data_IF_943217439215
#
_entry.id   IF_943217439215
#
_cell.length_a   1.000
_cell.length_b   1.000
_cell.length_c   1.000
_cell.angle_alpha   90.00
_cell.angle_beta   90.00
_cell.angle_gamma   90.00
#
_symmetry.space_group_name_H-M   'P 1'
#
loop_
_entity.id
_entity.type
_entity.pdbx_description
1 polymer ?
#
# COMPACT_ATOMS: atom_id res chain seq x y z
N UNK A 1 -19.13 -112.43 -43.10
CA UNK A 1 -18.62 -113.75 -43.06
C UNK A 1 -17.12 -113.41 -43.31
N UNK A 2 -16.49 -113.66 -42.75
CA UNK A 2 -14.95 -114.10 -43.18
C UNK A 2 -13.46 -113.18 -43.75
N UNK A 3 -12.78 -113.10 -43.02
CA UNK A 3 -10.99 -113.15 -43.66
C UNK A 3 -10.88 -112.65 -44.65
N UNK A 4 -10.05 -111.66 -44.84
CA UNK A 4 -9.12 -111.45 -44.75
C UNK A 4 -8.30 -111.95 -46.18
N UNK A 5 -7.03 -111.10 -46.76
CA UNK A 5 -5.97 -110.93 -47.29
C UNK A 5 -4.98 -109.78 -47.77
N UNK A 6 -4.18 -109.08 -47.32
CA UNK A 6 -2.92 -109.49 -47.68
C UNK A 6 -2.73 -108.84 -48.75
N UNK A 7 -0.91 -108.42 -48.90
CA UNK A 7 -0.34 -108.64 -49.95
C UNK A 7 1.06 -107.89 -49.50
N UNK A 8 2.52 -107.96 -49.96
CA UNK A 8 3.92 -107.29 -50.08
C UNK A 8 3.87 -106.86 -50.98
N UNK A 9 5.05 -106.28 -51.58
CA UNK A 9 6.15 -105.79 -52.11
C UNK A 9 6.73 -104.85 -52.47
N UNK A 10 8.17 -104.63 -52.08
CA UNK A 10 9.39 -104.43 -52.95
C UNK A 10 9.05 -102.98 -53.92
N UNK A 11 9.88 -102.12 -53.61
CA UNK A 11 11.12 -101.41 -54.51
C UNK A 11 10.19 -100.48 -55.62
N UNK A 12 11.52 -99.68 -56.03
CA UNK A 12 12.73 -98.81 -56.13
C UNK A 12 12.47 -97.76 -56.77
N UNK A 13 13.65 -96.49 -55.59
CA UNK A 13 14.73 -95.71 -56.32
C UNK A 13 14.46 -94.49 -57.19
N UNK A 14 14.97 -93.54 -56.88
CA UNK A 14 16.19 -92.63 -57.42
C UNK A 14 15.71 -91.17 -57.59
N UNK A 15 16.01 -90.61 -56.35
CA UNK A 15 16.05 -88.63 -56.07
C UNK A 15 17.03 -88.17 -57.44
N UNK A 16 16.75 -87.00 -57.66
CA UNK A 16 17.42 -85.62 -57.06
C UNK A 16 16.86 -84.73 -57.93
N UNK A 17 15.84 -83.72 -56.81
CA UNK A 17 16.10 -82.31 -57.84
C UNK A 17 15.30 -81.35 -56.56
N UNK A 18 16.01 -79.94 -56.27
CA UNK A 18 15.82 -78.64 -55.88
C UNK A 18 15.15 -78.45 -54.28
N UNK A 19 16.27 -77.93 -54.02
CA UNK A 19 16.17 -77.12 -52.37
C UNK A 19 15.42 -75.86 -52.52
N UNK A 20 14.24 -75.61 -52.20
CA UNK A 20 13.61 -74.57 -52.01
C UNK A 20 13.63 -73.82 -50.24
N UNK A 21 14.41 -72.79 -50.14
CA UNK A 21 14.13 -72.14 -48.81
C UNK A 21 13.28 -71.93 -48.70
N UNK A 22 12.14 -72.95 -47.87
CA UNK A 22 11.34 -72.74 -47.55
C UNK A 22 11.78 -71.99 -45.90
N UNK A 23 11.89 -70.66 -45.25
CA UNK A 23 11.94 -70.48 -43.86
C UNK A 23 10.58 -71.36 -43.32
N UNK A 24 11.33 -71.74 -42.80
CA UNK A 24 10.07 -72.80 -41.33
C UNK A 24 9.16 -72.07 -40.95
N UNK A 25 8.28 -72.35 -40.52
CA UNK A 25 6.66 -72.02 -40.07
C UNK A 25 7.70 -71.77 -38.65
N UNK A 26 8.83 -72.71 -37.74
CA UNK A 26 9.45 -72.27 -36.81
C UNK A 26 10.75 -71.59 -36.31
N UNK A 27 10.97 -71.01 -37.50
CA UNK A 27 11.90 -69.98 -37.31
C UNK A 27 10.99 -68.93 -37.10
N UNK A 28 9.65 -68.66 -37.61
CA UNK A 28 8.99 -67.23 -37.33
C UNK A 28 8.09 -67.10 -35.94
N UNK A 29 8.01 -68.88 -35.52
CA UNK A 29 7.48 -68.68 -34.30
C UNK A 29 8.51 -68.42 -33.12
N UNK A 30 9.79 -68.38 -33.63
CA UNK A 30 10.69 -68.45 -32.75
C UNK A 30 11.19 -66.99 -32.50
N UNK A 31 10.99 -65.88 -33.71
CA UNK A 31 11.47 -65.02 -33.67
C UNK A 31 9.85 -64.74 -32.89
N UNK A 32 8.84 -64.47 -33.18
CA UNK A 32 7.99 -64.55 -32.25
C UNK A 32 7.73 -64.23 -31.11
N UNK A 33 8.08 -65.36 -30.29
CA UNK A 33 8.97 -65.69 -28.91
C UNK A 33 9.91 -65.05 -28.44
N UNK A 34 10.92 -64.94 -29.47
CA UNK A 34 12.20 -63.83 -28.79
C UNK A 34 11.46 -62.13 -29.05
N UNK A 35 10.48 -61.99 -29.68
CA UNK A 35 10.16 -60.62 -29.85
C UNK A 35 9.33 -60.97 -28.41
N UNK A 36 8.12 -61.36 -28.22
CA UNK A 36 7.23 -61.53 -26.94
C UNK A 36 8.24 -61.57 -25.55
N UNK A 37 9.50 -62.33 -25.41
CA UNK A 37 10.69 -62.43 -24.64
C UNK A 37 11.21 -60.98 -24.26
N UNK A 38 11.36 -60.61 -24.87
CA UNK A 38 11.88 -58.91 -24.77
C UNK A 38 11.15 -58.44 -24.78
N UNK A 39 9.87 -57.91 -25.38
CA UNK A 39 8.58 -57.21 -24.98
C UNK A 39 8.27 -57.58 -23.22
N UNK A 40 8.03 -58.63 -22.77
CA UNK A 40 7.89 -59.07 -21.79
C UNK A 40 9.23 -58.63 -20.58
N UNK A 41 10.17 -58.64 -20.75
CA UNK A 41 11.14 -58.30 -20.39
C UNK A 41 11.65 -56.92 -19.81
N UNK A 42 11.30 -55.75 -21.02
CA UNK A 42 11.27 -54.45 -20.77
C UNK A 42 10.10 -54.31 -20.16
N UNK A 43 8.93 -54.20 -20.68
CA UNK A 43 7.64 -54.05 -19.60
C UNK A 43 8.20 -54.66 -17.93
N UNK A 44 8.80 -55.31 -17.36
CA UNK A 44 8.61 -55.77 -16.60
C UNK A 44 10.06 -55.12 -15.67
N UNK A 45 10.86 -54.83 -16.90
CA UNK A 45 12.14 -53.62 -16.28
C UNK A 45 11.23 -52.20 -16.34
N UNK A 46 10.57 -51.52 -16.78
CA UNK A 46 9.68 -50.52 -17.16
C UNK A 46 8.66 -50.68 -15.69
N UNK A 47 7.65 -51.38 -15.38
CA UNK A 47 7.30 -52.06 -14.37
C UNK A 47 7.81 -51.60 -13.03
N UNK A 48 9.52 -52.31 -12.94
CA UNK A 48 10.09 -52.57 -11.60
C UNK A 48 10.55 -51.07 -10.71
N UNK A 49 10.46 -50.13 -12.92
CA UNK A 49 11.21 -48.93 -12.58
C UNK A 49 10.15 -47.64 -11.69
N UNK A 50 8.85 -48.01 -12.31
CA UNK A 50 7.15 -47.18 -11.87
C UNK A 50 6.91 -47.54 -10.49
N UNK A 51 7.56 -49.02 -9.81
CA UNK A 51 7.29 -49.43 -8.74
C UNK A 51 8.15 -48.22 -7.74
N UNK A 52 9.20 -48.61 -8.14
CA UNK A 52 10.52 -47.33 -7.64
C UNK A 52 10.30 -46.54 -7.35
N UNK A 53 9.60 -45.60 -8.70
CA UNK A 53 9.71 -44.32 -8.68
C UNK A 53 8.59 -43.72 -7.81
N UNK A 54 7.54 -44.55 -8.10
CA UNK A 54 6.33 -44.02 -6.82
C UNK A 54 6.47 -44.27 -5.64
N UNK A 55 7.31 -45.29 -5.12
CA UNK A 55 7.88 -45.51 -3.84
C UNK A 55 8.53 -44.07 -3.27
N UNK A 56 9.68 -43.97 -4.39
CA UNK A 56 10.62 -42.69 -3.89
C UNK A 56 9.61 -41.34 -3.67
N UNK A 57 8.36 -41.32 -5.31
CA UNK A 57 7.72 -40.20 -4.90
C UNK A 57 6.84 -40.44 -3.39
N UNK A 58 6.22 -41.12 -2.99
CA UNK A 58 5.85 -41.89 -1.64
C UNK A 58 6.34 -41.12 -0.69
N UNK A 59 7.48 -41.67 -0.53
CA UNK A 59 8.87 -40.97 -0.05
C UNK A 59 8.92 -39.91 0.39
N UNK A 60 8.97 -39.17 -1.12
CA UNK A 60 9.55 -37.74 -1.24
C UNK A 60 8.27 -37.11 -0.35
N UNK A 61 7.14 -37.08 -1.11
CA UNK A 61 5.84 -36.48 -0.45
C UNK A 61 5.55 -36.40 1.10
N UNK A 62 5.95 -37.27 1.84
CA UNK A 62 5.64 -37.44 2.61
C UNK A 62 6.90 -36.72 3.49
N UNK A 63 8.12 -36.44 3.09
CA UNK A 63 8.93 -35.24 3.68
C UNK A 63 8.42 -33.79 3.29
N UNK A 64 8.07 -33.84 1.81
CA UNK A 64 7.41 -32.40 1.49
C UNK A 64 6.21 -31.75 2.81
N UNK A 65 5.08 -32.96 3.03
CA UNK A 65 3.99 -32.95 3.70
C UNK A 65 4.41 -32.26 5.36
N UNK A 66 6.15 -32.93 5.55
CA UNK A 66 6.19 -32.65 7.27
C UNK A 66 6.84 -31.08 7.07
N UNK A 67 7.47 -31.00 5.77
CA UNK A 67 8.26 -29.68 5.64
C UNK A 67 7.23 -28.67 5.40
N UNK A 68 6.12 -28.75 4.79
CA UNK A 68 4.83 -27.50 4.64
C UNK A 68 4.10 -27.02 5.78
N UNK A 69 4.05 -28.03 6.93
CA UNK A 69 3.43 -28.06 8.08
C UNK A 69 4.30 -27.40 8.69
N UNK A 70 5.62 -27.59 8.88
CA UNK A 70 6.22 -26.91 9.61
C UNK A 70 6.90 -25.02 8.80
N UNK A 71 6.96 -25.54 8.31
CA UNK A 71 6.95 -24.03 7.12
C UNK A 71 5.74 -22.89 7.58
N UNK A 72 4.23 -23.61 7.75
CA UNK A 72 2.88 -22.93 8.21
C UNK A 72 3.02 -22.95 9.97
N UNK A 73 3.85 -23.60 9.94
CA UNK A 73 4.30 -23.39 12.08
C UNK A 73 4.82 -22.20 12.29
N UNK A 74 6.57 -22.53 11.37
CA UNK A 74 6.98 -20.60 11.66
C UNK A 74 6.23 -19.71 10.66
N UNK A 75 5.17 -19.39 9.52
CA UNK A 75 5.02 -18.43 9.43
C UNK A 75 3.69 -17.72 10.38
N UNK A 76 3.02 -18.66 11.13
CA UNK A 76 2.32 -18.49 12.10
C UNK A 76 3.01 -18.06 13.37
N UNK A 77 4.68 -18.58 13.63
CA UNK A 77 5.14 -17.99 14.52
C UNK A 77 5.68 -16.47 14.50
N UNK A 78 6.12 -16.20 13.46
CA UNK A 78 6.75 -15.19 12.50
C UNK A 78 5.23 -14.43 12.56
N UNK A 79 4.12 -14.51 12.05
CA UNK A 79 3.26 -13.31 12.25
C UNK A 79 2.91 -12.93 13.93
N UNK A 80 2.26 -14.02 14.84
CA UNK A 80 2.77 -13.44 15.73
C UNK A 80 3.71 -12.84 16.62
N UNK A 81 5.05 -13.15 15.93
CA UNK A 81 5.96 -12.10 16.69
C UNK A 81 5.83 -10.96 16.04
N UNK A 82 5.66 -10.81 14.63
CA UNK A 82 6.01 -9.58 14.05
C UNK A 82 4.64 -8.46 14.59
N UNK A 83 3.32 -8.88 14.99
CA UNK A 83 2.34 -8.60 16.03
C UNK A 83 2.91 -8.71 17.07
N UNK A 84 3.32 -9.24 18.11
CA UNK A 84 4.14 -8.48 19.09
C UNK A 84 4.98 -7.51 19.01
N UNK A 85 5.80 -7.66 17.87
CA UNK A 85 6.99 -6.44 17.94
C UNK A 85 6.22 -4.97 17.59
N UNK A 86 4.89 -5.30 16.73
CA UNK A 86 4.41 -3.97 16.57
C UNK A 86 3.72 -3.85 17.69
N UNK A 87 3.49 -4.55 18.60
CA UNK A 87 2.73 -4.45 19.76
C UNK A 87 3.62 -3.06 20.79
N UNK A 88 4.74 -4.05 21.18
CA UNK A 88 5.93 -3.37 21.74
C UNK A 88 6.22 -2.18 21.31
N UNK A 89 6.13 -1.90 20.10
CA UNK A 89 6.60 -0.77 19.04
C UNK A 89 5.37 0.26 18.84
N UNK A 90 4.38 -0.06 19.24
CA UNK A 90 3.45 0.39 19.74
C UNK A 90 3.05 1.11 21.01
N UNK A 91 3.36 -0.02 21.87
CA UNK A 91 3.45 0.81 23.44
C UNK A 91 4.86 1.72 24.13
N UNK A 92 5.41 1.89 22.93
CA UNK A 92 6.97 2.55 23.33
C UNK A 92 7.29 3.47 21.98
N UNK A 93 6.40 4.94 22.14
CA UNK A 93 6.60 5.95 20.93
C UNK A 93 7.54 6.54 20.90
N UNK A 94 8.57 6.01 22.44
CA UNK A 94 10.09 6.84 22.21
C UNK A 94 11.58 6.16 21.20
N UNK A 95 10.84 4.77 20.49
CA UNK A 95 11.70 4.76 19.66
C UNK A 95 11.37 4.85 18.37
N UNK A 96 10.04 5.06 17.57
CA UNK A 96 9.19 5.59 16.55
C UNK A 96 10.34 6.98 16.77
N UNK A 97 9.99 7.89 17.49
CA UNK A 97 10.23 9.28 17.69
C UNK A 97 12.04 9.17 17.35
N UNK A 98 12.96 8.31 18.14
CA UNK A 98 14.43 8.55 17.58
C UNK A 98 14.46 7.27 16.21
N UNK A 99 13.75 6.89 15.66
CA UNK A 99 13.86 6.32 14.01
C UNK A 99 13.46 8.25 13.15
N UNK A 100 12.39 8.89 13.65
CA UNK A 100 12.16 10.02 13.30
C UNK A 100 13.55 11.00 13.55
N UNK A 101 14.77 10.91 14.25
CA UNK A 101 15.30 11.82 14.20
C UNK A 101 16.72 11.27 13.75
N UNK A 102 16.91 9.92 13.11
CA UNK A 102 17.89 9.02 12.10
C UNK A 102 17.55 8.81 10.69
N UNK A 103 16.40 9.23 10.46
CA UNK A 103 15.90 8.86 9.42
C UNK A 103 16.20 10.01 8.07
N UNK A 104 17.17 9.43 7.03
CA UNK A 104 17.19 10.47 5.77
C UNK A 104 16.28 10.78 5.37
N UNK A 105 16.49 11.93 4.16
CA UNK A 105 15.49 13.12 3.98
C UNK A 105 14.94 11.83 2.66
N UNK A 106 15.68 10.72 2.13
CA UNK A 106 14.78 10.22 0.93
C UNK A 106 13.96 9.40 1.65
N UNK A 107 13.78 8.91 2.58
CA UNK A 107 13.03 7.52 3.33
C UNK A 107 12.07 7.85 4.40
N UNK A 108 12.11 9.74 4.36
CA UNK A 108 10.76 10.61 5.36
C UNK A 108 9.60 10.09 4.79
N UNK A 109 9.19 10.28 4.07
CA UNK A 109 7.49 10.00 3.50
C UNK A 109 7.04 8.51 3.26
N UNK A 110 8.52 7.78 3.40
CA UNK A 110 7.82 6.30 3.82
C UNK A 110 8.24 5.59 5.18
N UNK A 111 8.81 6.30 5.84
CA UNK A 111 8.27 6.51 7.38
C UNK A 111 6.95 6.93 8.05
N UNK A 112 6.84 8.50 7.67
CA UNK A 112 5.26 9.20 7.57
C UNK A 112 4.37 7.91 7.16
N UNK A 113 4.16 7.51 6.22
CA UNK A 113 3.52 6.71 5.68
C UNK A 113 3.46 5.44 6.55
N UNK A 114 3.71 4.62 7.07
CA UNK A 114 3.80 3.70 7.98
C UNK A 114 3.68 4.34 9.12
N UNK A 115 4.26 5.16 9.87
CA UNK A 115 4.06 5.69 11.01
C UNK A 115 2.36 6.45 11.15
N UNK A 116 1.92 7.15 10.27
CA UNK A 116 1.02 8.15 10.27
C UNK A 116 -0.15 7.08 9.57
N UNK A 117 -0.09 5.75 8.63
CA UNK A 117 -1.33 5.28 8.13
C UNK A 117 -1.01 3.67 8.31
N UNK A 118 -0.13 2.77 9.01
CA UNK A 118 -0.25 1.58 9.36
C UNK A 118 -0.03 1.24 10.97
N UNK A 119 0.85 2.06 11.49
CA UNK A 119 0.99 2.13 12.77
C UNK A 119 0.41 2.63 13.61
N UNK A 120 -0.33 3.77 13.49
CA UNK A 120 -1.49 4.63 14.23
C UNK A 120 -2.05 5.29 13.54
N UNK A 121 -2.54 4.35 12.33
CA UNK A 121 -3.86 4.41 11.23
C UNK A 121 -4.99 4.65 11.60
N UNK A 122 -5.53 4.59 12.86
CA UNK A 122 -6.87 4.55 13.33
C UNK A 122 -6.77 5.41 14.14
N UNK A 123 -6.95 6.99 13.59
CA UNK A 123 -7.78 8.32 14.13
C UNK A 123 -9.04 8.00 15.15
N UNK A 124 -9.58 7.32 15.30
CA UNK A 124 -11.19 7.01 16.30
C UNK A 124 -10.60 6.08 17.10
N UNK A 125 -9.44 5.60 16.97
CA UNK A 125 -9.29 4.61 17.98
C UNK A 125 -8.36 5.71 19.65
N UNK A 126 -8.85 5.67 20.12
CA UNK A 126 -8.30 6.43 21.67
C UNK A 126 -6.86 6.43 21.87
N UNK A 127 -6.42 4.98 22.28
CA UNK A 127 -5.29 4.30 21.99
C UNK A 127 -4.50 5.08 20.77
N UNK A 128 -4.77 4.11 19.79
CA UNK A 128 -3.74 4.97 18.56
C UNK A 128 -3.41 6.21 18.71
N UNK A 129 -4.16 7.54 18.86
CA UNK A 129 -4.38 8.99 18.88
C UNK A 129 -3.28 9.14 20.15
N UNK A 130 -3.23 8.41 20.93
CA UNK A 130 -2.64 8.88 22.69
C UNK A 130 -1.38 8.48 22.43
N UNK A 131 -0.97 7.17 21.45
CA UNK A 131 0.33 6.92 21.33
C UNK A 131 1.30 7.72 20.11
N UNK A 132 0.02 7.97 19.36
CA UNK A 132 0.77 9.31 18.48
C UNK A 132 1.26 10.76 18.70
N UNK A 133 0.21 11.19 19.95
CA UNK A 133 0.33 12.08 20.56
C UNK A 133 1.93 12.10 21.44
N UNK A 134 1.62 11.22 22.09
CA UNK A 134 2.97 10.43 22.93
C UNK A 134 4.29 10.75 22.15
N UNK A 135 4.76 10.06 21.25
CA UNK A 135 5.55 10.09 19.95
C UNK A 135 6.07 11.28 19.41
N UNK A 136 5.07 12.73 19.02
CA UNK A 136 4.97 13.81 19.21
C UNK A 136 5.60 14.42 20.44
N UNK A 137 5.33 13.91 21.63
CA UNK A 137 6.02 14.94 23.01
C UNK A 137 7.64 14.14 22.66
N UNK A 138 7.89 13.32 22.26
CA UNK A 138 9.59 13.11 22.31
C UNK A 138 10.12 13.04 20.55
N UNK A 139 9.54 14.00 20.00
CA UNK A 139 10.03 14.60 18.81
C UNK A 139 9.94 15.65 19.12
N UNK A 140 11.45 16.48 18.29
CA UNK A 140 11.59 17.98 17.72
C UNK A 140 10.16 18.82 17.21
N UNK A 141 9.72 19.27 18.13
CA UNK A 141 8.18 19.66 17.47
C UNK A 141 8.28 20.69 16.72
N UNK A 142 9.06 21.86 17.09
CA UNK A 142 9.42 23.20 16.84
C UNK A 142 10.38 23.77 15.49
N UNK A 143 11.17 22.59 15.29
CA UNK A 143 11.67 22.42 13.89
C UNK A 143 10.98 22.18 12.44
N UNK A 144 11.19 23.17 11.86
CA UNK A 144 10.42 22.93 10.17
C UNK A 144 11.14 21.78 9.45
N UNK A 145 10.50 21.41 8.60
CA UNK A 145 10.91 20.12 7.89
C UNK A 145 11.58 19.26 8.29
N UNK A 146 10.97 18.82 9.87
CA UNK A 146 11.46 17.30 10.30
C UNK A 146 10.29 16.40 10.40
N UNK A 147 10.67 14.81 10.12
CA UNK A 147 9.25 13.85 10.17
C UNK A 147 8.36 14.58 10.88
N UNK A 148 8.42 15.13 12.38
CA UNK A 148 7.65 15.67 13.29
C UNK A 148 6.84 16.37 12.66
N UNK A 149 7.48 17.17 12.36
CA UNK A 149 6.70 18.57 11.86
C UNK A 149 5.71 18.31 10.51
N UNK A 150 6.22 16.91 9.86
CA UNK A 150 5.16 16.62 8.50
C UNK A 150 4.06 16.07 9.12
N UNK A 151 4.46 15.27 10.00
CA UNK A 151 3.58 14.60 10.44
C UNK A 151 2.41 15.13 11.61
N UNK A 152 2.74 16.23 12.29
CA UNK A 152 1.90 17.37 12.72
C UNK A 152 0.94 17.94 11.58
N UNK A 153 1.51 17.99 10.61
CA UNK A 153 0.81 18.76 9.14
C UNK A 153 -0.46 17.67 8.75
N UNK A 154 0.13 16.29 8.67
CA UNK A 154 -1.11 15.36 8.35
C UNK A 154 -1.92 14.87 9.37
N UNK A 155 -1.41 14.72 10.59
CA UNK A 155 -2.26 14.75 11.91
C UNK A 155 -3.39 15.69 11.78
N UNK A 156 -3.39 17.25 11.60
CA UNK A 156 -4.64 18.26 11.76
C UNK A 156 -5.23 17.69 10.25
N UNK A 157 -4.81 17.20 9.00
CA UNK A 157 -5.35 17.01 7.90
C UNK A 157 -6.48 15.46 8.31
N UNK A 158 -6.36 15.30 9.27
CA UNK A 158 -7.12 13.50 9.49
C UNK A 158 -8.64 14.15 9.63
N UNK A 159 -9.68 12.87 9.15
CA UNK A 159 -10.77 13.09 9.80
C UNK A 159 -11.23 13.93 10.87
N UNK A 160 -10.96 13.73 11.97
CA UNK A 160 -11.60 14.54 13.16
C UNK A 160 -10.65 16.14 12.74
N UNK A 161 -9.62 16.57 12.62
CA UNK A 161 -9.46 17.90 11.99
C UNK A 161 -10.38 18.30 11.01
N UNK A 162 -10.49 17.79 9.30
CA UNK A 162 -11.28 17.75 8.30
C UNK A 162 -12.63 18.28 8.94
N UNK A 163 -13.08 17.26 9.71
CA UNK A 163 -14.85 17.36 10.14
C UNK A 163 -14.82 19.03 11.08
N UNK A 164 -13.90 19.06 11.95
CA UNK A 164 -13.67 20.52 12.47
C UNK A 164 -14.20 21.15 11.69
N UNK A 165 -12.85 21.61 11.02
CA UNK A 165 -13.00 22.97 9.76
C UNK A 165 -14.19 22.74 9.03
N UNK A 166 -14.48 22.02 8.45
CA UNK A 166 -15.89 22.11 7.69
C UNK A 166 -17.16 22.06 8.54
N UNK A 167 -17.36 21.95 9.79
CA UNK A 167 -17.99 22.20 10.75
C UNK A 167 -18.62 23.70 11.26
N UNK A 168 -16.80 24.59 11.19
CA UNK A 168 -16.82 25.83 11.23
C UNK A 168 -16.99 26.63 10.41
N UNK A 169 -16.06 26.37 9.35
CA UNK A 169 -15.69 27.12 8.06
C UNK A 169 -16.86 27.08 6.99
N UNK A 170 -17.36 25.86 6.82
CA UNK A 170 -18.46 25.48 5.74
C UNK A 170 -19.06 26.16 5.12
N UNK A 171 -20.31 26.94 6.35
CA UNK A 171 -21.49 28.16 6.13
C UNK A 171 -20.65 29.03 5.72
N UNK A 172 -19.61 29.77 6.20
CA UNK A 172 -19.37 30.98 5.59
C UNK A 172 -18.62 31.25 4.11
N UNK A 173 -17.78 29.92 4.26
CA UNK A 173 -17.01 29.77 2.62
C UNK A 173 -18.25 29.46 1.84
N UNK A 174 -18.98 28.99 1.61
CA UNK A 174 -20.56 28.51 0.84
C UNK A 174 -21.14 29.85 0.45
N UNK A 175 -21.47 30.93 1.67
CA UNK A 175 -22.27 32.08 1.66
C UNK A 175 -21.10 33.24 0.91
N UNK A 176 -19.85 32.87 0.55
CA UNK A 176 -18.84 33.77 0.43
C UNK A 176 -18.89 33.56 -1.22
N UNK A 177 -18.90 32.28 -1.38
CA UNK A 177 -18.98 32.13 -2.70
C UNK A 177 -19.77 31.43 -3.86
N UNK A 178 -21.35 31.28 -3.31
CA UNK A 178 -22.17 31.94 -3.82
C UNK A 178 -22.65 33.66 -3.71
N UNK A 179 -21.82 34.18 -3.60
CA UNK A 179 -22.00 35.77 -3.95
C UNK A 179 -21.53 35.73 -5.06
N UNK A 180 -21.88 35.97 -6.28
CA UNK A 180 -21.47 36.18 -7.56
C UNK A 180 -20.82 37.60 -8.12
N UNK A 181 -21.78 38.56 -7.23
CA UNK A 181 -21.38 39.71 -7.81
C UNK A 181 -20.50 40.89 -6.56
N UNK A 182 -19.95 39.46 -5.88
CA UNK A 182 -19.30 40.22 -5.05
C UNK A 182 -17.38 40.25 -6.03
N UNK A 183 -16.92 41.59 -5.26
CA UNK A 183 -15.84 42.20 -6.19
C UNK A 183 -15.01 42.76 -4.67
N UNK A 184 -13.74 41.98 -4.30
CA UNK A 184 -13.11 42.58 -3.31
C UNK A 184 -11.45 42.86 -3.63
N UNK A 185 -11.71 43.28 -5.41
CA UNK A 185 -10.36 43.59 -5.87
C UNK A 185 -9.87 45.11 -5.27
N UNK A 186 -9.18 45.35 -4.51
CA UNK A 186 -8.41 46.88 -3.73
C UNK A 186 -7.22 47.26 -4.53
N UNK A 187 -6.47 46.49 -4.99
CA UNK A 187 -5.49 47.05 -5.77
C UNK A 187 -6.25 47.89 -7.08
N UNK A 188 -5.35 49.37 -6.28
CA UNK A 188 -5.73 50.68 -7.19
C UNK A 188 -5.65 50.65 -8.54
N UNK A 189 -3.97 50.49 -9.01
CA UNK A 189 -4.28 50.16 -10.30
C UNK A 189 -5.15 49.07 -11.23
N UNK A 190 -5.62 47.77 -11.05
CA UNK A 190 -6.50 47.12 -11.51
C UNK A 190 -8.06 47.77 -11.44
N UNK A 191 -8.14 48.34 -10.26
CA UNK A 191 -9.16 49.11 -10.39
C UNK A 191 -9.41 50.43 -11.44
N UNK A 192 -8.14 50.86 -11.53
CA UNK A 192 -8.15 52.36 -12.92
C UNK A 192 -8.46 51.42 -13.88
N UNK A 193 -7.54 50.38 -14.06
CA UNK A 193 -7.99 49.61 -15.56
C UNK A 193 -9.46 48.99 -15.86
N UNK A 194 -9.89 49.25 -15.13
CA UNK A 194 -11.12 49.10 -15.00
C UNK A 194 -12.44 50.00 -15.80
N UNK A 195 -11.55 50.83 -15.57
CA UNK A 195 -12.22 52.39 -15.73
C UNK A 195 -12.35 52.94 -17.23
N UNK A 196 -13.18 52.43 -18.13
CA UNK A 196 -13.03 52.42 -19.72
C UNK A 196 -12.88 54.16 -20.26
N UNK A 197 -13.14 55.18 -19.11
CA UNK A 197 -12.37 56.17 -19.50
C UNK A 197 -11.14 56.91 -19.56
N UNK A 198 -10.58 56.08 -18.56
CA UNK A 198 -9.31 56.80 -17.83
C UNK A 198 -7.97 56.00 -18.66
N UNK A 199 -6.96 56.71 -19.02
CA UNK A 199 -5.31 56.59 -19.19
C UNK A 199 -4.71 55.11 -19.22
N UNK A 200 -4.73 54.40 -19.94
CA UNK A 200 -3.86 53.25 -19.36
C UNK A 200 -1.95 53.11 -19.35
N UNK A 201 -1.75 52.67 -18.37
CA UNK A 201 -0.17 52.41 -17.48
C UNK A 201 0.64 53.75 -16.73
N UNK A 202 -0.79 53.81 -15.63
CA UNK A 202 -0.54 54.78 -14.39
C UNK A 202 0.31 54.12 -13.50
N UNK A 203 0.61 54.95 -12.78
CA UNK A 203 1.37 54.38 -11.39
C UNK A 203 0.73 54.47 -10.64
N UNK A 204 0.89 53.57 -9.63
CA UNK A 204 0.05 53.12 -8.30
C UNK A 204 -0.09 53.92 -7.54
N UNK A 205 0.61 55.09 -7.48
CA UNK A 205 0.69 56.17 -6.24
C UNK A 205 -0.61 57.16 -7.21
N UNK A 206 -0.56 57.40 -8.84
CA UNK A 206 -1.33 57.96 -9.16
C UNK A 206 -2.74 57.07 -9.18
N UNK A 207 -3.21 56.07 -9.31
CA UNK A 207 -3.99 55.34 -9.56
C UNK A 207 -5.06 55.44 -8.15
N UNK A 208 -3.98 55.13 -7.14
CA UNK A 208 -4.46 55.09 -5.83
C UNK A 208 -4.76 56.47 -4.88
N UNK A 209 -4.22 58.10 -5.73
CA UNK A 209 -5.06 59.51 -6.18
C UNK A 209 -5.98 59.70 -6.00
N UNK A 210 -6.75 58.56 -7.76
CA UNK A 210 -7.73 59.17 -7.88
C UNK A 210 -9.06 58.70 -7.49
N UNK A 211 -9.83 59.87 -6.58
CA UNK A 211 -11.15 60.19 -6.33
C UNK A 211 -12.54 58.81 -6.51
N UNK A 212 -12.62 58.85 -8.13
CA UNK A 212 -13.69 57.75 -8.42
C UNK A 212 -12.98 56.24 -7.78
N UNK A 213 -11.69 55.88 -8.31
CA UNK A 213 -11.11 54.91 -7.47
C UNK A 213 -11.01 54.19 -6.17
N UNK A 214 -10.74 55.34 -5.45
CA UNK A 214 -11.33 55.40 -3.58
C UNK A 214 -12.60 54.94 -3.45
N UNK A 215 -13.50 55.97 -4.23
CA UNK A 215 -14.68 55.56 -4.08
C UNK A 215 -15.45 54.14 -4.52
N UNK A 216 -14.78 54.12 -5.53
CA UNK A 216 -14.74 52.00 -5.44
C UNK A 216 -14.11 51.04 -4.65
N UNK A 217 -12.97 51.51 -4.03
CA UNK A 217 -12.18 50.63 -3.05
C UNK A 217 -13.17 50.61 -1.86
N UNK A 218 -13.08 51.94 -1.24
CA UNK A 218 -13.76 51.96 0.08
C UNK A 218 -14.79 51.13 0.29
N UNK A 219 -15.87 50.81 -0.28
CA UNK A 219 -16.73 50.17 0.33
C UNK A 219 -15.84 48.39 0.03
N UNK A 220 -15.22 48.12 -0.67
CA UNK A 220 -14.72 46.95 -0.67
C UNK A 220 -13.70 46.40 0.11
N UNK A 221 -13.15 47.57 0.47
CA UNK A 221 -12.15 47.76 1.72
C UNK A 221 -13.11 47.44 3.08
N UNK A 222 -14.15 48.01 3.30
CA UNK A 222 -15.03 47.95 4.58
C UNK A 222 -15.77 46.41 4.31
N UNK A 223 -16.23 45.93 3.14
CA UNK A 223 -16.64 44.44 3.13
C UNK A 223 -15.68 43.62 3.43
N UNK A 224 -14.40 43.88 2.93
CA UNK A 224 -13.36 42.54 3.20
C UNK A 224 -12.75 43.01 4.55
N UNK A 225 -12.95 43.92 5.51
CA UNK A 225 -12.90 43.41 6.57
C UNK A 225 -14.27 43.46 7.69
N UNK A 226 -15.16 43.25 7.25
CA UNK A 226 -16.66 42.96 7.99
C UNK A 226 -16.21 41.37 7.70
N UNK A 227 -16.04 41.01 6.40
CA UNK A 227 -15.72 39.43 5.86
C UNK A 227 -14.36 38.99 7.11
N UNK A 228 -13.37 39.75 7.41
CA UNK A 228 -12.48 39.09 7.93
C UNK A 228 -12.61 39.00 9.32
N UNK A 229 -12.90 39.73 10.03
CA UNK A 229 -13.85 39.78 11.30
C UNK A 229 -15.06 38.57 11.43
N UNK A 230 -15.81 38.63 10.76
CA UNK A 230 -16.76 37.30 10.98
C UNK A 230 -16.32 36.19 10.99
N UNK A 231 -15.04 35.72 10.04
CA UNK A 231 -14.42 34.73 10.01
C UNK A 231 -13.21 34.71 11.33
N UNK A 232 -13.07 35.50 11.90
CA UNK A 232 -12.16 35.48 12.94
C UNK A 232 -13.10 35.42 14.18
N UNK A 233 -14.16 35.78 14.12
CA UNK A 233 -14.79 35.22 15.82
C UNK A 233 -15.75 34.32 15.38
N UNK A 234 -15.86 33.88 14.25
CA UNK A 234 -15.99 32.34 14.21
C UNK A 234 -15.20 31.45 14.34
N UNK A 235 -14.00 31.93 13.83
CA UNK A 235 -12.69 30.79 14.66
C UNK A 235 -12.51 31.22 15.86
N UNK A 236 -12.96 32.13 16.36
CA UNK A 236 -12.35 32.47 17.94
C UNK A 236 -13.68 31.75 19.16
N UNK A 237 -14.91 31.70 18.43
CA UNK A 237 -15.99 31.13 19.32
C UNK A 237 -16.67 29.41 19.02
N UNK A 238 -15.68 28.75 18.19
CA UNK A 238 -15.53 27.75 18.12
C UNK A 238 -14.40 27.31 18.52
N UNK A 239 -13.58 27.49 19.37
CA UNK A 239 -12.80 27.34 20.24
C UNK A 239 -12.67 25.93 21.31
N UNK A 240 -14.00 25.55 21.91
CA UNK A 240 -14.46 24.60 22.15
C UNK A 240 -14.76 23.30 21.24
N UNK A 241 -15.36 23.59 20.23
CA UNK A 241 -15.13 22.15 19.54
C UNK A 241 -13.74 22.32 18.71
N UNK A 242 -12.50 22.56 18.81
CA UNK A 242 -11.20 21.73 18.46
C UNK A 242 -11.32 20.68 18.71
N UNK A 243 -11.24 19.06 17.74
CA UNK A 243 -10.39 18.41 18.41
C UNK A 243 -9.19 18.44 19.43
N UNK A 244 -9.60 17.40 20.57
CA UNK A 244 -8.53 16.79 21.55
C UNK A 244 -7.33 17.30 21.05
N UNK A 245 -7.06 15.58 20.50
CA UNK A 245 -5.24 16.12 20.39
C UNK A 245 -4.30 17.40 19.67
N UNK A 246 -5.50 18.03 18.58
CA UNK A 246 -5.30 19.72 18.27
C UNK A 246 -4.48 20.62 19.29
N UNK A 247 -5.25 20.24 20.22
CA UNK A 247 -5.47 21.08 21.25
C UNK A 247 -4.45 20.97 22.17
N UNK A 248 -4.35 19.32 22.26
CA UNK A 248 -3.08 18.49 22.61
C UNK A 248 -1.76 19.41 22.62
N UNK A 249 -1.59 19.27 20.95
CA UNK A 249 -0.59 19.63 20.16
C UNK A 249 -0.15 21.20 20.77
N UNK A 250 -1.01 21.87 20.91
CA UNK A 250 -1.07 23.39 20.38
C UNK A 250 -0.75 23.66 22.22
N UNK A 251 -0.91 23.03 23.66
CA UNK A 251 -0.45 23.07 24.39
C UNK A 251 1.15 22.59 25.03
N UNK A 252 1.33 21.34 23.90
CA UNK A 252 2.70 20.94 24.01
C UNK A 252 3.49 22.17 23.59
N UNK A 253 3.30 22.42 22.49
CA UNK A 253 4.00 24.05 21.38
C UNK A 253 4.37 25.27 22.95
N UNK A 254 2.92 25.18 23.08
CA UNK A 254 2.70 26.37 24.41
C UNK A 254 4.51 25.95 25.48
N UNK A 255 3.85 24.54 25.67
CA UNK A 255 4.98 24.20 26.60
C UNK A 255 6.61 24.38 26.33
N UNK A 256 6.42 23.71 25.46
CA UNK A 256 7.91 23.72 24.96
C UNK A 256 8.59 25.06 24.55
N UNK A 257 8.26 25.85 23.94
CA UNK A 257 8.39 28.17 23.92
C UNK A 257 8.48 28.02 25.31
N UNK A 258 7.87 28.22 25.89
CA UNK A 258 8.22 28.67 27.24
C UNK A 258 9.15 28.54 28.18
N UNK A 259 9.74 26.94 27.85
CA UNK A 259 10.58 26.10 28.08
C UNK A 259 12.40 26.79 27.72
N UNK A 260 11.81 27.44 26.80
CA UNK A 260 13.22 27.40 25.33
C UNK A 260 13.29 29.47 25.45
N UNK A 261 12.20 29.75 25.58
CA UNK A 261 12.08 31.21 25.77
C UNK A 261 11.17 31.77 27.13
N UNK A 262 11.79 31.32 28.10
CA UNK A 262 11.20 31.67 29.59
C UNK A 262 10.70 33.22 29.78
N UNK A 263 11.40 34.24 29.09
CA UNK A 263 11.23 35.61 29.20
C UNK A 263 10.18 35.89 27.48
N UNK A 264 9.69 34.94 26.98
CA UNK A 264 8.40 35.70 26.21
C UNK A 264 7.56 35.78 27.22
N UNK A 265 7.10 37.11 26.35
CA UNK A 265 5.66 37.39 27.10
C UNK A 265 4.67 36.70 26.23
N UNK A 266 3.48 36.19 27.27
CA UNK A 266 2.11 35.83 27.35
C UNK A 266 1.73 36.29 26.57
N UNK A 267 1.65 37.58 25.99
CA UNK A 267 0.68 38.35 25.50
C UNK A 267 2.22 39.49 24.64
N UNK A 268 1.65 39.29 23.45
CA UNK A 268 2.17 40.46 22.26
C UNK A 268 1.26 40.81 21.21
#
# INVERSE_FOLDING_TARGET
AVAAAAANSHHSNRGKNRTSKRYSVSVFYSMATEQDNEVEDELAQAQRSLRDLKTKISGQSKKNFVLERDVRYLDSRIALLIQNRIALDESEPRHIATLCRLVNLAEIDTLLQTVMFTLYGNQYESREEHLLLTMFQFGSLLRANTPVSRMMTTYTRRGPGQCYLKSVLSERITSLVQDAEINLEINPVKVYDQLMDLPKGVTPEDAAANQEVQEIIQPRLEKLMELAENFLDLILSSVASVPYGIRWICKQIRSLTKRKSPDASEYS
#
